data_IF_146064603018
#
_entry.id   IF_146064603018
#
_cell.length_a   1.000
_cell.length_b   1.000
_cell.length_c   1.000
_cell.angle_alpha   90.00
_cell.angle_beta   90.00
_cell.angle_gamma   90.00
#
_symmetry.space_group_name_H-M   'P 1'
#
loop_
_entity.id
_entity.type
_entity.pdbx_description
1 polymer ?
#
# COMPACT_ATOMS: atom_id res chain seq x y z
N UNK A 1 62.59 -17.83 -33.73
CA UNK A 1 62.40 -18.40 -32.40
C UNK A 1 61.85 -19.61 -31.75
N UNK A 2 62.33 -20.88 -32.08
CA UNK A 2 61.74 -22.10 -31.23
C UNK A 2 60.07 -22.87 -31.67
N UNK A 3 59.98 -23.26 -31.94
CA UNK A 3 59.52 -24.63 -31.92
C UNK A 3 58.61 -25.12 -30.45
N UNK A 4 57.56 -26.10 -30.92
CA UNK A 4 57.05 -27.12 -32.13
C UNK A 4 55.94 -27.40 -32.14
N UNK A 5 55.32 -28.39 -33.31
CA UNK A 5 54.41 -29.52 -33.64
C UNK A 5 54.87 -30.60 -32.41
N UNK A 6 53.38 -31.24 -32.30
CA UNK A 6 52.52 -32.11 -33.55
C UNK A 6 51.91 -32.81 -32.73
N UNK A 7 50.31 -33.15 -33.60
CA UNK A 7 49.90 -34.89 -33.50
C UNK A 7 50.35 -35.49 -32.87
N UNK A 8 49.11 -36.65 -32.36
CA UNK A 8 47.61 -36.87 -32.75
C UNK A 8 46.63 -37.97 -32.17
N UNK A 9 45.88 -38.19 -32.27
CA UNK A 9 44.65 -39.36 -32.80
C UNK A 9 45.40 -40.51 -31.93
N UNK A 10 44.11 -41.61 -31.54
CA UNK A 10 42.48 -41.93 -31.74
C UNK A 10 42.03 -43.15 -31.59
N UNK A 11 41.06 -43.77 -31.26
CA UNK A 11 40.46 -45.18 -31.25
C UNK A 11 40.81 -45.67 -30.21
N UNK A 12 40.21 -46.60 -29.17
CA UNK A 12 39.03 -47.42 -29.44
C UNK A 12 37.95 -48.14 -28.77
N UNK A 13 36.90 -48.61 -28.61
CA UNK A 13 35.98 -49.38 -28.24
C UNK A 13 35.82 -50.34 -28.38
N UNK A 14 34.99 -51.13 -28.66
CA UNK A 14 34.30 -52.00 -27.44
C UNK A 14 34.17 -53.48 -26.92
N UNK A 15 33.32 -53.99 -26.73
CA UNK A 15 32.88 -55.27 -26.03
C UNK A 15 32.24 -55.79 -25.04
N UNK A 16 30.63 -56.18 -25.46
CA UNK A 16 29.65 -56.81 -24.75
C UNK A 16 29.42 -58.20 -24.94
N UNK A 17 28.63 -58.80 -24.48
CA UNK A 17 28.00 -59.24 -23.01
C UNK A 17 28.18 -60.84 -22.30
N UNK A 18 27.44 -60.96 -21.45
CA UNK A 18 26.98 -62.01 -20.72
C UNK A 18 25.00 -61.83 -19.94
N UNK A 19 24.59 -62.44 -20.79
CA UNK A 19 22.90 -62.54 -20.03
C UNK A 19 23.30 -63.54 -18.72
N UNK A 20 22.45 -63.48 -17.22
CA UNK A 20 21.71 -64.59 -17.14
C UNK A 20 20.55 -64.27 -15.66
N UNK A 21 19.65 -64.56 -16.01
CA UNK A 21 18.09 -64.61 -15.61
C UNK A 21 17.77 -65.10 -14.30
N UNK A 22 17.46 -64.22 -13.37
CA UNK A 22 16.50 -64.97 -12.29
C UNK A 22 15.23 -63.87 -12.04
N UNK A 23 14.23 -64.46 -11.57
CA UNK A 23 12.74 -63.83 -11.13
C UNK A 23 12.86 -62.97 -10.22
N UNK A 24 11.30 -62.48 -10.39
CA UNK A 24 10.41 -61.58 -9.13
C UNK A 24 10.57 -61.37 -7.65
N UNK A 25 11.37 -60.71 -6.61
CA UNK A 25 10.43 -60.34 -5.77
C UNK A 25 9.22 -59.13 -5.84
N UNK A 26 8.27 -59.81 -5.22
CA UNK A 26 7.07 -58.62 -5.03
C UNK A 26 7.95 -58.33 -3.43
N UNK A 27 8.11 -56.05 -3.66
CA UNK A 27 7.73 -55.65 -2.78
C UNK A 27 6.55 -54.29 -2.87
N UNK A 28 5.20 -54.53 -2.76
CA UNK A 28 4.52 -53.60 -2.26
C UNK A 28 4.96 -52.38 -1.68
N UNK A 29 5.15 -51.24 -2.23
CA UNK A 29 5.36 -50.29 -1.89
C UNK A 29 4.60 -48.86 -2.27
N UNK A 30 3.44 -48.76 -1.50
CA UNK A 30 2.23 -48.07 -2.11
C UNK A 30 2.92 -46.46 -1.64
N UNK A 31 3.36 -45.97 -3.13
CA UNK A 31 3.91 -44.29 -2.34
C UNK A 31 2.67 -43.63 -2.90
N UNK A 32 2.23 -43.84 -1.27
CA UNK A 32 1.01 -42.53 -0.71
C UNK A 32 2.30 -41.28 -1.52
N UNK A 33 1.80 -40.34 -2.34
CA UNK A 33 2.27 -39.42 -3.13
C UNK A 33 0.72 -38.12 -2.31
N UNK A 34 2.00 -38.05 -0.97
CA UNK A 34 1.43 -36.75 -0.47
C UNK A 34 2.06 -35.52 -0.91
N UNK A 35 0.82 -35.26 -1.75
CA UNK A 35 1.03 -33.50 -2.49
C UNK A 35 1.25 -32.90 -1.02
N UNK A 36 2.29 -32.71 -0.37
CA UNK A 36 2.60 -31.56 0.29
C UNK A 36 2.37 -30.39 0.04
N UNK A 37 1.52 -29.33 -0.27
CA UNK A 37 1.00 -27.56 -0.74
C UNK A 37 2.10 -27.87 0.11
N UNK A 38 3.10 -27.12 -0.56
CA UNK A 38 4.13 -26.09 0.54
C UNK A 38 3.37 -24.58 0.98
N UNK A 39 2.87 -24.60 1.78
CA UNK A 39 2.14 -23.31 2.34
C UNK A 39 3.53 -22.35 2.18
N UNK A 40 3.70 -21.25 1.64
CA UNK A 40 4.57 -20.64 1.27
C UNK A 40 3.87 -19.57 2.83
N UNK A 41 4.98 -19.62 3.46
CA UNK A 41 4.61 -19.00 4.59
C UNK A 41 4.64 -17.50 4.60
N UNK A 42 4.26 -16.22 4.93
CA UNK A 42 4.36 -15.22 4.17
C UNK A 42 5.31 -14.24 5.28
N UNK A 43 5.80 -14.86 6.25
CA UNK A 43 6.66 -14.45 7.45
C UNK A 43 7.78 -13.81 7.25
N UNK A 44 8.38 -13.54 6.19
CA UNK A 44 9.55 -12.56 5.84
C UNK A 44 9.61 -11.25 6.47
N UNK A 45 8.51 -10.45 6.33
CA UNK A 45 8.10 -9.24 6.89
C UNK A 45 6.82 -8.95 8.26
N UNK A 46 7.26 -8.20 9.11
CA UNK A 46 6.16 -7.30 9.48
C UNK A 46 6.18 -5.68 9.49
N UNK A 47 5.06 -5.18 8.82
CA UNK A 47 4.76 -4.45 8.69
C UNK A 47 4.59 -3.39 9.87
N UNK A 48 4.49 -3.56 11.05
CA UNK A 48 4.58 -3.28 12.29
C UNK A 48 6.19 -2.64 12.83
N UNK A 49 6.76 -2.67 11.86
CA UNK A 49 8.22 -2.19 12.04
C UNK A 49 7.97 -0.52 11.62
N UNK A 50 7.19 -0.74 10.87
CA UNK A 50 6.95 0.90 9.36
C UNK A 50 5.89 1.61 10.92
N UNK A 51 4.91 1.37 11.56
CA UNK A 51 3.94 1.91 12.40
C UNK A 51 4.86 1.93 13.27
N UNK A 52 5.98 1.44 13.82
CA UNK A 52 7.01 1.62 15.05
C UNK A 52 7.93 3.30 14.38
N UNK A 53 8.81 2.34 13.34
CA UNK A 53 9.17 3.74 12.95
C UNK A 53 8.56 5.16 12.67
N UNK A 54 7.69 5.16 12.27
CA UNK A 54 6.95 6.44 11.70
C UNK A 54 6.64 6.85 12.92
N UNK A 55 6.48 6.38 14.20
CA UNK A 55 5.72 7.21 15.37
C UNK A 55 7.32 7.67 16.15
N UNK A 56 8.26 6.67 16.03
CA UNK A 56 9.51 7.46 16.33
C UNK A 56 9.93 8.40 15.49
N UNK A 57 9.94 8.51 14.41
CA UNK A 57 10.44 9.44 13.48
C UNK A 57 9.49 11.11 13.65
N UNK A 58 7.88 11.21 13.95
CA UNK A 58 7.16 11.48 14.57
C UNK A 58 7.64 12.36 15.77
N UNK A 59 7.83 11.38 16.78
CA UNK A 59 8.19 11.78 18.04
C UNK A 59 9.09 11.87 18.75
N UNK A 60 10.39 12.48 17.49
CA UNK A 60 11.59 12.92 17.17
C UNK A 60 11.50 14.61 17.39
N UNK A 61 10.03 15.04 16.45
CA UNK A 61 10.25 16.36 15.79
C UNK A 61 8.52 16.90 16.28
N UNK A 62 7.78 16.22 17.22
CA UNK A 62 6.38 16.76 17.19
C UNK A 62 6.14 15.53 18.78
N UNK A 63 5.30 16.75 19.31
CA UNK A 63 4.90 15.89 20.52
C UNK A 63 3.44 15.07 19.94
N UNK A 64 3.37 13.93 20.59
CA UNK A 64 2.20 12.96 19.99
C UNK A 64 1.43 12.40 21.10
N UNK A 65 0.67 12.39 21.31
CA UNK A 65 -0.51 12.67 21.94
C UNK A 65 -1.29 10.66 21.42
N UNK A 66 -1.56 9.73 22.46
CA UNK A 66 -2.86 9.29 21.90
C UNK A 66 -4.01 9.69 21.39
N UNK A 67 -4.54 9.28 20.15
CA UNK A 67 -5.91 9.22 19.78
C UNK A 67 -7.68 9.35 21.29
N UNK A 68 -7.80 9.50 21.05
CA UNK A 68 -9.20 9.06 22.20
C UNK A 68 -9.96 7.44 20.98
N UNK A 69 -9.36 7.55 19.78
CA UNK A 69 -9.36 6.39 19.23
C UNK A 69 -8.61 5.31 19.51
N UNK A 70 -7.74 5.49 20.06
CA UNK A 70 -6.53 4.26 20.46
C UNK A 70 -7.36 3.55 21.99
N UNK A 71 -8.61 3.88 22.53
CA UNK A 71 -9.30 2.90 23.33
C UNK A 71 -10.35 2.54 22.89
N UNK A 72 -10.56 3.06 22.15
CA UNK A 72 -11.52 1.97 20.94
C UNK A 72 -11.02 1.05 19.93
N UNK A 73 -9.95 1.58 19.53
CA UNK A 73 -8.95 0.58 18.52
C UNK A 73 -7.76 0.34 18.85
N UNK A 74 -7.35 -1.09 19.15
CA UNK A 74 -6.11 -1.29 19.77
C UNK A 74 -5.61 -2.25 19.03
N UNK A 75 -6.51 -3.74 19.15
CA UNK A 75 -6.14 -5.04 18.68
C UNK A 75 -7.42 -5.76 18.32
N UNK A 76 -7.74 -6.53 17.65
CA UNK A 76 -8.45 -7.15 17.24
C UNK A 76 -8.11 -8.88 16.50
N UNK A 77 -8.96 -9.79 16.94
CA UNK A 77 -8.73 -11.08 16.26
C UNK A 77 -9.76 -11.07 14.98
N UNK A 78 -9.29 -11.70 13.84
CA UNK A 78 -10.31 -12.06 13.16
C UNK A 78 -11.13 -13.08 13.55
N UNK A 79 -11.94 -13.17 12.41
CA UNK A 79 -13.51 -14.64 12.53
C UNK A 79 -12.90 -15.71 12.36
N UNK A 80 -11.28 -16.22 12.08
CA UNK A 80 -10.69 -17.00 11.45
C UNK A 80 -10.44 -17.48 13.08
N UNK A 81 -10.00 -16.75 14.16
CA UNK A 81 -9.63 -16.91 15.31
C UNK A 81 -7.83 -16.58 15.38
N UNK A 82 -7.55 -16.89 13.90
CA UNK A 82 -5.77 -16.95 13.83
C UNK A 82 -5.24 -15.49 12.79
N UNK A 83 -6.23 -14.78 12.02
CA UNK A 83 -5.71 -13.61 11.44
C UNK A 83 -5.64 -12.05 12.67
N UNK A 84 -4.33 -10.85 13.26
CA UNK A 84 -4.81 -10.20 13.85
C UNK A 84 -4.99 -9.22 13.69
N UNK A 85 -5.33 -8.34 13.95
CA UNK A 85 -5.20 -6.77 13.23
C UNK A 85 -4.88 -5.65 14.35
N UNK A 86 -3.97 -5.38 14.29
CA UNK A 86 -2.90 -4.20 15.36
C UNK A 86 -3.58 -2.69 14.88
N UNK A 87 -4.15 -1.74 15.56
CA UNK A 87 -4.25 -0.60 15.31
C UNK A 87 -3.99 0.68 16.29
N UNK A 88 -2.95 1.51 15.51
CA UNK A 88 -2.02 2.66 16.27
C UNK A 88 -2.93 3.76 16.09
N UNK A 89 -3.15 4.90 16.69
CA UNK A 89 -3.85 6.10 16.87
C UNK A 89 -3.17 7.01 17.52
N UNK A 90 -2.96 7.95 17.00
CA UNK A 90 -2.36 9.27 17.92
C UNK A 90 -2.70 10.76 16.62
N UNK A 91 -2.26 11.78 17.99
CA UNK A 91 -2.55 13.07 17.07
C UNK A 91 -1.62 13.90 17.64
N UNK A 92 -1.60 15.24 16.97
CA UNK A 92 -0.50 16.19 17.68
C UNK A 92 -1.32 17.36 17.08
N UNK A 93 -0.27 18.90 17.77
CA UNK A 93 -1.25 19.89 17.72
C UNK A 93 -1.35 20.51 16.30
N UNK A 94 -0.72 19.76 15.39
CA UNK A 94 -1.00 19.87 13.55
C UNK A 94 -1.41 18.41 13.06
N UNK A 95 -1.58 17.53 13.55
CA UNK A 95 -2.02 16.41 13.35
C UNK A 95 -3.12 15.96 13.91
N UNK A 96 -4.44 16.38 13.14
CA UNK A 96 -5.80 15.88 13.67
C UNK A 96 -5.70 14.30 13.86
N UNK A 97 -5.22 13.15 12.62
CA UNK A 97 -4.91 11.65 13.25
C UNK A 97 -3.87 10.87 12.30
N UNK A 98 -2.87 10.79 13.37
CA UNK A 98 -1.92 10.28 12.41
C UNK A 98 -2.72 8.26 12.92
N UNK A 99 -2.91 7.81 11.73
CA UNK A 99 -3.35 6.25 12.29
C UNK A 99 -2.42 4.85 11.46
N UNK A 100 -2.20 3.93 11.61
CA UNK A 100 -1.72 2.92 11.23
C UNK A 100 -3.01 1.61 11.72
N UNK A 101 -3.04 0.36 10.93
CA UNK A 101 -3.29 -0.63 10.74
C UNK A 101 -2.46 -1.60 10.16
N UNK A 102 -1.87 -2.52 11.48
CA UNK A 102 -1.55 -4.05 10.19
C UNK A 102 -2.16 -5.33 10.45
N UNK A 103 -2.64 -5.97 9.72
CA UNK A 103 -2.66 -6.97 9.67
C UNK A 103 -2.27 -8.48 9.07
N UNK A 104 -2.17 -9.83 10.22
CA UNK A 104 -0.70 -10.05 10.04
C UNK A 104 -2.16 -11.65 10.08
N UNK A 105 -1.33 -12.53 9.06
CA UNK A 105 -2.56 -13.81 9.24
C UNK A 105 -1.06 -14.56 8.18
N UNK A 106 -1.16 -15.62 8.40
CA UNK A 106 -0.14 -17.28 7.41
C UNK A 106 0.39 -17.02 6.38
N UNK A 107 -0.91 -16.41 5.62
CA UNK A 107 -1.13 -15.89 4.41
C UNK A 107 -0.91 -14.92 3.90
N UNK A 108 -1.06 -13.85 4.57
CA UNK A 108 -1.21 -12.87 4.11
C UNK A 108 -0.61 -11.47 5.36
N UNK A 109 0.21 -10.00 4.74
CA UNK A 109 0.32 -8.84 5.70
C UNK A 109 -0.15 -7.84 4.90
N UNK A 110 -1.09 -7.40 5.69
CA UNK A 110 -1.58 -5.64 5.29
C UNK A 110 -1.28 -4.76 6.04
N UNK A 111 -0.87 -3.77 5.50
CA UNK A 111 -0.33 -2.35 6.14
C UNK A 111 -1.52 -1.12 5.54
N UNK A 112 -1.84 -0.34 6.65
CA UNK A 112 -2.43 0.87 6.11
C UNK A 112 -2.21 2.02 7.19
N UNK A 113 -1.40 2.99 6.87
CA UNK A 113 -0.86 4.20 7.56
C UNK A 113 -1.13 5.70 6.67
N UNK A 114 -1.88 6.82 7.49
CA UNK A 114 -2.17 7.71 7.12
C UNK A 114 -1.98 8.75 7.76
N UNK A 115 -1.40 9.93 7.49
CA UNK A 115 -1.54 11.06 8.01
C UNK A 115 -2.79 12.32 7.47
N UNK A 116 -3.42 12.51 8.57
CA UNK A 116 -4.62 13.46 8.25
C UNK A 116 -4.25 14.72 9.26
N UNK A 117 -3.83 16.22 8.56
CA UNK A 117 -3.87 17.43 9.19
C UNK A 117 -5.25 18.19 9.85
N UNK A 118 -5.05 18.72 10.83
CA UNK A 118 -5.96 19.64 11.39
C UNK A 118 -6.10 20.63 9.87
N UNK A 119 -7.12 20.77 10.16
CA UNK A 119 -6.96 21.85 8.68
C UNK A 119 -6.95 23.23 8.45
N UNK A 120 -6.40 23.63 9.57
CA UNK A 120 -5.51 24.68 9.56
C UNK A 120 -4.13 24.68 8.36
N UNK A 121 -4.15 23.34 8.16
CA UNK A 121 -2.40 23.08 7.64
C UNK A 121 -2.99 22.42 6.38
N UNK A 122 -2.59 22.80 5.04
CA UNK A 122 -2.96 22.32 3.83
C UNK A 122 -1.99 21.34 3.10
N UNK A 123 -1.18 20.62 4.26
CA UNK A 123 -0.01 19.48 4.25
C UNK A 123 -0.74 18.28 3.36
N UNK A 124 0.19 17.81 2.16
CA UNK A 124 -0.71 16.28 1.50
C UNK A 124 -1.12 15.23 2.86
N UNK A 125 -1.58 14.69 2.86
CA UNK A 125 -2.14 13.38 3.29
C UNK A 125 -1.35 12.39 2.95
N UNK A 126 0.18 11.68 4.00
CA UNK A 126 0.60 10.86 3.88
C UNK A 126 -0.30 9.80 3.67
N UNK A 127 0.07 8.63 2.54
CA UNK A 127 -0.88 7.27 2.46
C UNK A 127 0.27 6.53 2.65
N UNK A 128 0.30 5.18 3.11
CA UNK A 128 0.87 3.98 2.81
C UNK A 128 -0.01 2.83 2.64
N UNK A 129 -0.34 2.48 2.05
CA UNK A 129 -1.37 1.56 1.94
C UNK A 129 -0.68 0.04 1.26
N UNK A 130 -0.09 -1.25 1.76
CA UNK A 130 0.65 -2.37 1.46
C UNK A 130 0.02 -3.53 1.19
N UNK A 131 -0.55 -4.54 0.16
CA UNK A 131 -1.00 -6.07 0.59
C UNK A 131 0.60 -6.73 0.14
N UNK A 132 0.81 -7.83 0.79
CA UNK A 132 1.24 -8.72 0.67
C UNK A 132 0.74 -9.88 0.89
N UNK A 133 0.87 -10.99 0.14
CA UNK A 133 0.35 -12.20 -0.14
C UNK A 133 2.10 -13.02 -0.35
N UNK A 134 1.77 -14.47 -0.29
CA UNK A 134 2.40 -15.33 -1.16
C UNK A 134 3.43 -15.08 -2.12
N UNK A 135 2.58 -14.26 -3.30
CA UNK A 135 2.90 -14.29 -4.50
C UNK A 135 3.24 -12.96 -5.18
N UNK A 136 2.66 -12.14 -4.79
CA UNK A 136 2.36 -10.83 -5.04
C UNK A 136 2.04 -9.65 -3.76
N UNK A 137 2.81 -8.90 -4.00
CA UNK A 137 2.55 -7.09 -3.49
C UNK A 137 1.84 -6.19 -4.36
N UNK A 138 1.10 -5.76 -3.40
CA UNK A 138 0.25 -4.73 -3.96
C UNK A 138 0.41 -3.76 -3.20
N UNK A 139 1.51 -2.23 -3.73
CA UNK A 139 1.90 -1.02 -2.86
C UNK A 139 1.24 0.14 -3.28
N UNK A 140 0.63 1.03 -3.24
CA UNK A 140 0.27 2.46 -2.66
C UNK A 140 1.34 3.25 -1.87
N UNK A 141 2.12 3.84 -2.09
CA UNK A 141 2.89 5.13 -1.28
C UNK A 141 3.13 6.05 -1.81
N UNK A 142 2.62 7.13 -1.30
CA UNK A 142 2.17 8.41 -2.25
C UNK A 142 1.71 9.84 -0.46
N UNK A 143 2.08 10.79 -1.12
CA UNK A 143 1.47 11.73 -0.29
C UNK A 143 0.06 12.75 -1.25
N UNK A 144 -0.77 12.19 -0.65
CA UNK A 144 -1.84 12.46 -1.93
C UNK A 144 -2.01 14.02 -1.54
N UNK A 145 -2.42 14.50 -2.90
CA UNK A 145 -2.28 16.00 -2.65
C UNK A 145 -4.09 16.24 -1.93
N UNK A 146 -4.35 17.06 -1.15
CA UNK A 146 -5.34 17.83 -0.55
C UNK A 146 -5.92 18.45 -1.83
N UNK A 147 -5.81 19.63 -2.18
CA UNK A 147 -5.99 20.56 -3.36
C UNK A 147 -5.70 20.06 -4.78
N UNK A 148 -6.11 20.23 -5.84
CA UNK A 148 -5.62 19.87 -7.37
C UNK A 148 -4.26 20.47 -7.57
N UNK A 149 -3.72 20.21 -8.06
CA UNK A 149 -2.17 19.97 -8.76
C UNK A 149 -1.46 21.05 -9.37
N UNK A 150 -2.37 22.32 -9.34
CA UNK A 150 -1.89 23.62 -9.67
C UNK A 150 -0.67 24.10 -9.31
N UNK A 151 -1.46 25.34 -8.33
CA UNK A 151 -0.14 25.49 -7.41
C UNK A 151 0.16 24.88 -6.43
N UNK A 152 -0.66 23.79 -5.92
CA UNK A 152 -0.44 22.63 -5.16
C UNK A 152 0.58 22.23 -5.50
N UNK A 153 1.14 21.50 -6.80
CA UNK A 153 2.26 20.96 -6.93
C UNK A 153 3.80 21.83 -6.87
N UNK A 154 3.52 22.95 -7.40
CA UNK A 154 4.96 23.59 -6.83
C UNK A 154 5.63 23.98 -5.77
N UNK A 155 4.62 24.05 -5.06
CA UNK A 155 4.24 23.86 -3.18
C UNK A 155 5.08 22.62 -2.66
N UNK A 156 4.57 21.70 -2.59
CA UNK A 156 4.51 21.01 -2.40
C UNK A 156 5.60 19.79 -2.73
N UNK A 157 5.94 19.15 -4.23
CA UNK A 157 6.43 18.33 -4.76
C UNK A 157 7.53 18.67 -5.96
N UNK A 158 7.52 19.51 -6.21
CA UNK A 158 8.64 19.84 -7.72
C UNK A 158 9.87 19.84 -6.90
N UNK A 159 10.06 19.93 -5.53
CA UNK A 159 11.59 19.87 -5.15
C UNK A 159 11.90 18.15 -4.60
N UNK A 160 11.05 17.54 -4.46
CA UNK A 160 10.52 16.41 -4.02
C UNK A 160 10.79 14.73 -5.20
N UNK A 161 10.75 15.34 -6.17
CA UNK A 161 10.49 14.46 -6.89
C UNK A 161 11.75 13.63 -7.61
N UNK A 162 12.59 13.61 -6.44
CA UNK A 162 13.99 12.76 -6.53
C UNK A 162 13.78 11.48 -5.60
N UNK A 163 12.72 11.84 -4.65
CA UNK A 163 12.04 10.59 -3.91
C UNK A 163 11.95 9.06 -4.93
N UNK A 164 10.54 10.01 -5.49
CA UNK A 164 10.37 8.79 -6.54
C UNK A 164 11.17 8.08 -7.34
N UNK A 165 12.17 8.92 -8.13
CA UNK A 165 13.21 8.48 -9.06
C UNK A 165 13.99 7.83 -8.52
N UNK A 166 14.32 7.92 -7.23
CA UNK A 166 15.28 6.69 -6.36
C UNK A 166 14.88 5.15 -6.60
N UNK A 167 13.61 5.41 -6.67
CA UNK A 167 12.73 3.82 -6.56
C UNK A 167 12.04 3.54 -7.80
N UNK A 168 12.21 4.07 -8.76
CA UNK A 168 11.23 4.03 -9.80
C UNK A 168 11.22 2.69 -10.36
N UNK A 169 13.03 2.50 -10.46
CA UNK A 169 13.49 1.09 -11.17
C UNK A 169 13.02 -0.18 -10.20
N UNK A 170 13.15 -0.24 -9.17
CA UNK A 170 12.80 -1.10 -8.67
C UNK A 170 11.51 -1.48 -8.22
N UNK A 171 10.71 -0.77 -8.01
CA UNK A 171 9.39 -0.38 -8.26
C UNK A 171 8.50 0.06 -9.37
N UNK A 172 8.59 -0.66 -10.38
CA UNK A 172 7.60 0.09 -11.74
C UNK A 172 6.45 -0.08 -11.36
N UNK A 173 6.26 0.65 -12.48
CA UNK A 173 4.54 1.08 -12.55
C UNK A 173 3.54 -0.25 -12.14
N UNK A 174 2.37 -0.22 -11.80
CA UNK A 174 1.82 -1.56 -11.18
C UNK A 174 0.77 -2.02 -12.43
N UNK A 175 0.76 -1.10 -13.55
CA UNK A 175 -0.08 -1.15 -14.71
C UNK A 175 -1.50 -0.59 -14.44
N UNK A 176 -2.71 -0.96 -14.91
CA UNK A 176 -3.93 -0.36 -14.89
C UNK A 176 -4.71 -0.41 -13.12
N UNK A 177 -5.17 0.79 -13.19
CA UNK A 177 -5.95 0.87 -12.02
C UNK A 177 -7.40 1.86 -11.91
N UNK A 178 -7.91 1.98 -11.00
CA UNK A 178 -9.37 2.36 -11.24
C UNK A 178 -9.34 4.33 -11.30
N UNK A 179 -9.62 4.58 -12.98
CA UNK A 179 -9.22 5.98 -13.27
C UNK A 179 -9.95 6.98 -12.53
N UNK A 180 -10.65 6.75 -11.79
CA UNK A 180 -11.12 7.60 -10.55
C UNK A 180 -9.92 7.97 -9.72
N UNK A 181 -9.14 7.11 -9.31
CA UNK A 181 -8.56 6.86 -7.83
C UNK A 181 -7.66 8.17 -8.19
N UNK A 182 -7.31 8.26 -9.90
CA UNK A 182 -5.94 9.12 -10.43
C UNK A 182 -6.28 10.88 -9.45
N UNK A 183 -7.29 10.76 -9.27
CA UNK A 183 -7.56 12.07 -8.83
C UNK A 183 -7.30 12.72 -7.33
N UNK A 184 -6.31 11.53 -6.69
CA UNK A 184 -6.39 11.87 -5.08
C UNK A 184 -4.95 11.38 -5.10
N UNK A 185 -3.89 11.43 -6.64
CA UNK A 185 -2.80 10.77 -6.71
C UNK A 185 -1.96 11.78 -6.97
N UNK A 186 -0.85 11.54 -6.30
CA UNK A 186 0.13 13.15 -6.83
C UNK A 186 1.09 12.29 -7.65
N UNK A 187 1.83 13.38 -8.04
CA UNK A 187 3.19 13.11 -9.16
C UNK A 187 4.17 12.58 -8.87
N UNK A 188 4.57 12.06 -6.76
CA UNK A 188 5.11 10.68 -6.18
C UNK A 188 4.72 9.82 -5.95
N UNK A 189 3.45 9.78 -6.56
CA UNK A 189 2.72 8.05 -6.20
C UNK A 189 3.22 7.07 -6.92
N UNK A 190 4.05 5.96 -5.92
CA UNK A 190 4.53 4.92 -5.88
C UNK A 190 3.64 3.76 -6.39
N UNK A 191 2.52 3.67 -7.13
CA UNK A 191 1.61 2.45 -7.10
C UNK A 191 2.38 1.89 -8.18
N UNK A 192 2.87 0.23 -7.08
CA UNK A 192 3.56 -0.83 -7.98
C UNK A 192 2.78 -2.04 -7.64
N UNK A 193 3.34 -3.40 -8.37
CA UNK A 193 3.20 -4.79 -8.19
C UNK A 193 4.36 -5.53 -8.36
N UNK A 194 4.63 -6.45 -7.28
CA UNK A 194 6.01 -7.03 -7.41
C UNK A 194 5.57 -8.49 -6.79
N UNK A 195 6.72 -9.28 -6.79
CA UNK A 195 7.03 -10.45 -6.45
C UNK A 195 8.16 -10.44 -5.35
N UNK A 196 7.98 -11.00 -4.51
CA UNK A 196 8.35 -11.23 -2.96
C UNK A 196 9.85 -11.37 -3.19
N UNK A 197 10.73 -10.48 -2.42
CA UNK A 197 12.12 -10.71 -2.10
C UNK A 197 12.41 -9.92 -0.81
N UNK A 198 13.84 -10.31 -0.07
CA UNK A 198 14.11 -9.39 0.77
C UNK A 198 14.45 -8.01 0.43
N UNK A 199 15.33 -8.03 -0.58
CA UNK A 199 15.84 -7.05 -0.91
C UNK A 199 14.87 -6.16 -1.35
N UNK A 200 13.94 -6.51 -1.91
CA UNK A 200 12.81 -5.46 -2.28
C UNK A 200 11.89 -4.76 -1.07
N UNK A 201 11.54 -6.01 0.11
CA UNK A 201 10.60 -5.85 1.35
C UNK A 201 11.97 -4.67 2.12
N UNK A 202 13.28 -4.79 1.73
CA UNK A 202 14.05 -3.75 2.19
C UNK A 202 13.85 -2.56 1.59
N UNK A 203 14.15 -2.41 0.49
CA UNK A 203 13.94 -0.97 -0.50
C UNK A 203 12.24 -0.40 -0.38
N UNK A 204 11.42 -1.26 -0.31
CA UNK A 204 10.06 -0.61 0.21
C UNK A 204 9.78 -0.06 2.12
N UNK A 205 11.12 -0.68 2.42
CA UNK A 205 10.92 0.10 4.17
C UNK A 205 12.08 1.11 4.11
N UNK A 206 12.83 1.18 3.47
CA UNK A 206 13.40 2.95 2.74
C UNK A 206 12.79 3.88 2.00
N UNK A 207 12.04 3.35 1.12
CA UNK A 207 11.22 4.17 0.14
C UNK A 207 9.88 4.76 1.48
N UNK A 208 9.11 4.12 2.24
CA UNK A 208 8.91 4.51 2.92
C UNK A 208 9.26 5.61 4.48
N UNK A 209 10.29 5.21 4.38
CA UNK A 209 10.82 6.16 5.47
C UNK A 209 11.13 7.36 4.73
N UNK A 210 11.40 7.46 3.79
CA UNK A 210 11.88 8.61 3.01
C UNK A 210 10.63 10.06 2.35
N UNK A 211 9.80 8.73 2.14
CA UNK A 211 8.45 9.24 1.77
C UNK A 211 7.72 10.09 3.07
N UNK A 212 7.78 9.27 4.57
CA UNK A 212 7.47 9.73 5.54
C UNK A 212 8.16 10.76 6.54
N UNK A 213 9.29 10.96 5.65
CA UNK A 213 10.62 12.01 6.31
C UNK A 213 9.88 13.48 5.78
N UNK A 214 9.92 13.04 4.39
CA UNK A 214 9.42 14.33 3.35
C UNK A 214 8.06 14.81 4.00
N UNK A 215 7.08 14.18 3.88
CA UNK A 215 5.78 14.61 4.96
C UNK A 215 6.10 15.06 6.59
N UNK A 216 7.05 14.43 7.05
CA UNK A 216 6.59 15.21 8.24
C UNK A 216 7.62 16.36 8.39
N UNK A 217 8.30 16.67 7.78
CA UNK A 217 9.23 17.94 7.22
C UNK A 217 8.32 18.85 6.70
N UNK A 218 7.56 18.59 5.78
CA UNK A 218 6.25 19.61 5.86
C UNK A 218 5.35 19.78 6.54
N UNK A 219 5.45 18.87 7.52
CA UNK A 219 4.27 19.06 8.78
C UNK A 219 4.24 20.14 9.78
N UNK A 220 6.41 19.90 9.57
CA UNK A 220 6.90 20.75 10.79
C UNK A 220 6.76 21.91 10.17
N UNK A 221 7.60 21.73 8.72
CA UNK A 221 7.40 23.34 8.14
C UNK A 221 6.33 24.53 7.80
N UNK A 222 4.75 23.44 7.98
CA UNK A 222 3.65 23.98 7.55
C UNK A 222 3.86 25.18 8.65
N UNK A 223 3.17 26.33 7.36
CA UNK A 223 2.26 27.74 8.01
C UNK A 223 0.87 27.13 8.63
N UNK A 224 0.70 27.72 9.45
CA UNK A 224 -1.03 28.06 10.09
C UNK A 224 -2.21 28.64 9.53
N UNK A 225 -2.81 28.35 8.40
CA UNK A 225 -3.76 29.10 7.64
C UNK A 225 -4.72 29.63 8.89
N UNK A 226 -5.12 31.07 8.49
CA UNK A 226 -5.38 31.83 9.64
C UNK A 226 -6.72 32.51 8.87
N UNK A 227 -6.81 32.10 7.62
CA UNK A 227 -8.13 32.86 6.61
C UNK A 227 -9.12 31.78 6.78
N UNK A 228 -10.46 31.82 8.29
CA UNK A 228 -11.49 30.94 7.99
C UNK A 228 -12.38 30.26 6.45
N UNK A 229 -11.86 30.98 5.35
CA UNK A 229 -12.39 30.63 4.27
C UNK A 229 -11.47 29.27 3.88
N UNK A 230 -10.24 29.41 3.52
CA UNK A 230 -9.41 28.78 3.32
C UNK A 230 -9.19 27.34 4.06
N UNK A 231 -9.39 27.77 5.62
CA UNK A 231 -9.36 26.40 6.82
C UNK A 231 -10.83 25.75 6.30
N UNK A 232 -11.77 26.39 5.95
CA UNK A 232 -13.31 25.78 5.38
C UNK A 232 -12.59 24.83 3.63
N UNK A 233 -12.03 25.34 3.22
CA UNK A 233 -11.96 24.94 1.79
C UNK A 233 -11.01 23.73 1.76
N UNK A 234 -9.82 23.93 2.95
CA UNK A 234 -8.99 22.54 3.52
C UNK A 234 -9.64 21.51 4.09
N UNK A 235 -10.51 21.48 5.36
CA UNK A 235 -11.51 20.83 6.01
C UNK A 235 -12.59 20.17 4.31
N UNK A 236 -13.14 20.83 3.73
CA UNK A 236 -14.07 20.47 2.68
C UNK A 236 -13.03 18.87 1.20
N UNK A 237 -12.06 19.55 1.30
CA UNK A 237 -11.28 19.11 0.62
C UNK A 237 -10.80 17.44 1.52
N UNK A 238 -10.09 17.65 2.23
CA UNK A 238 -9.83 16.68 3.22
C UNK A 238 -11.65 15.76 3.43
N UNK A 239 -12.28 15.85 3.51
CA UNK A 239 -13.94 15.21 3.69
C UNK A 239 -14.27 14.91 2.62
N UNK A 240 -13.98 15.19 1.13
CA UNK A 240 -13.93 15.11 0.07
C UNK A 240 -13.23 13.37 -0.23
N UNK A 241 -11.75 13.91 0.29
CA UNK A 241 -10.73 12.56 0.19
C UNK A 241 -10.96 11.14 1.05
N UNK A 242 -11.79 11.32 2.42
CA UNK A 242 -12.43 10.61 3.16
C UNK A 242 -13.41 10.01 2.43
N UNK A 243 -14.82 10.80 2.19
CA UNK A 243 -15.56 10.08 1.77
C UNK A 243 -15.41 9.55 0.89
N UNK A 244 -14.49 9.29 -0.03
CA UNK A 244 -13.93 8.84 -1.20
C UNK A 244 -13.52 7.82 -0.95
N UNK A 245 -12.82 7.41 -0.19
CA UNK A 245 -11.92 6.18 0.66
C UNK A 245 -12.84 4.94 1.01
N UNK A 246 -13.40 6.01 1.97
CA UNK A 246 -14.59 5.12 2.95
C UNK A 246 -15.98 4.54 1.99
N UNK A 247 -16.29 5.07 0.98
CA UNK A 247 -17.04 4.06 0.16
C UNK A 247 -16.12 3.07 -1.12
N UNK A 248 -15.30 3.68 -1.54
CA UNK A 248 -14.73 2.75 -2.93
C UNK A 248 -13.02 2.24 -2.50
N UNK A 249 -12.60 2.26 -1.39
CA UNK A 249 -11.46 1.98 -1.13
C UNK A 249 -11.36 0.10 -1.24
N UNK A 250 -10.27 -0.17 -2.33
CA UNK A 250 -10.40 -1.38 -2.46
C UNK A 250 -10.02 -2.82 -1.16
N UNK A 251 -9.70 -2.62 -0.27
CA UNK A 251 -9.21 -3.12 1.22
C UNK A 251 -10.84 -3.76 1.66
N UNK A 252 -11.78 -2.73 1.47
CA UNK A 252 -13.49 -3.14 2.25
C UNK A 252 -13.46 -4.45 2.32
N UNK A 253 -13.55 -5.07 0.80
CA UNK A 253 -13.87 -6.37 0.41
C UNK A 253 -12.90 -7.45 1.75
N UNK A 254 -11.91 -7.44 1.74
CA UNK A 254 -10.93 -7.81 2.60
C UNK A 254 -11.66 -7.70 4.22
N UNK A 255 -11.30 -6.66 4.49
CA UNK A 255 -11.70 -5.93 6.32
C UNK A 255 -13.21 -6.68 6.03
N UNK A 256 -13.45 -6.90 5.72
CA UNK A 256 -15.49 -7.83 5.64
C UNK A 256 -15.08 -9.28 5.81
N UNK A 257 -14.33 -9.81 5.19
CA UNK A 257 -14.15 -11.09 5.38
C UNK A 257 -13.44 -11.54 6.43
N UNK A 258 -12.70 -10.38 7.09
CA UNK A 258 -11.83 -11.01 8.32
C UNK A 258 -13.11 -10.44 9.57
N UNK A 259 -13.53 -9.52 9.57
CA UNK A 259 -14.01 -9.08 10.96
C UNK A 259 -15.55 -8.99 10.88
N UNK A 260 -16.38 -9.45 9.54
CA UNK A 260 -17.88 -9.25 9.66
C UNK A 260 -18.06 -8.12 9.07
N UNK A 261 -19.06 -7.31 8.38
CA UNK A 261 -19.71 -6.40 7.76
C UNK A 261 -19.73 -5.30 8.58
N UNK A 262 -20.57 -5.73 9.53
CA UNK A 262 -21.19 -4.47 11.03
C UNK A 262 -19.57 -3.90 11.35
N UNK A 263 -18.65 -4.82 11.81
CA UNK A 263 -17.48 -4.14 12.31
C UNK A 263 -16.54 -4.13 10.55
N UNK A 264 -16.39 -4.43 10.13
CA UNK A 264 -15.98 -3.71 9.38
C UNK A 264 -16.13 -2.67 8.38
N UNK A 265 -17.10 -2.10 8.55
CA UNK A 265 -18.38 -0.97 8.69
C UNK A 265 -17.43 0.13 9.75
N UNK A 266 -17.66 -0.31 10.37
CA UNK A 266 -16.91 0.43 12.10
C UNK A 266 -15.57 0.86 12.07
N UNK A 267 -15.12 0.14 11.68
CA UNK A 267 -13.43 0.33 11.43
C UNK A 267 -12.89 1.26 10.26
N UNK A 268 -13.64 0.94 9.12
CA UNK A 268 -13.29 1.18 7.90
C UNK A 268 -13.62 3.07 8.22
N UNK A 269 -15.07 3.35 8.71
CA UNK A 269 -15.42 4.65 8.59
C UNK A 269 -15.10 5.33 10.47
N UNK A 270 -14.89 4.83 11.21
CA UNK A 270 -14.97 5.61 12.56
C UNK A 270 -13.29 5.91 12.82
N UNK A 271 -12.28 4.48 12.38
CA UNK A 271 -10.78 4.40 12.61
C UNK A 271 -10.24 4.87 10.88
N UNK A 272 -10.63 3.87 9.91
CA UNK A 272 -9.23 4.31 9.09
C UNK A 272 -9.86 5.44 8.25
N UNK A 273 -11.10 6.07 8.24
CA UNK A 273 -11.57 7.27 7.90
C UNK A 273 -12.26 8.17 8.50
N UNK A 274 -11.86 8.45 9.67
CA UNK A 274 -12.30 9.00 11.00
C UNK A 274 -11.89 10.73 9.99
N UNK A 275 -13.24 11.17 10.66
CA UNK A 275 -13.31 12.78 9.77
C UNK A 275 -14.28 12.48 8.73
N UNK A 276 -14.80 11.10 8.22
CA UNK A 276 -16.15 11.29 7.29
C UNK A 276 -17.55 12.15 7.70
N UNK A 277 -17.50 11.36 9.14
CA UNK A 277 -18.67 11.63 9.53
C UNK A 277 -19.04 13.17 10.29
N UNK A 278 -17.82 13.97 10.63
CA UNK A 278 -17.71 14.70 11.23
C UNK A 278 -16.88 16.00 10.82
N UNK A 279 -16.07 16.19 9.61
CA UNK A 279 -15.75 17.02 8.78
C UNK A 279 -16.70 17.79 7.97
N UNK A 280 -17.60 17.13 7.55
CA UNK A 280 -18.18 17.59 6.37
C UNK A 280 -19.77 17.10 6.61
N UNK A 281 -20.71 17.36 5.69
CA UNK A 281 -22.30 16.82 5.38
C UNK A 281 -22.53 16.32 4.44
N UNK A 282 -21.70 17.32 3.13
CA UNK A 282 -21.62 16.58 1.99
C UNK A 282 -21.45 14.88 1.57
N UNK A 283 -22.81 14.31 1.34
CA UNK A 283 -22.62 12.81 1.03
C UNK A 283 -21.58 12.83 -0.13
N UNK A 284 -21.50 11.12 -0.82
CA UNK A 284 -20.94 10.73 -1.38
C UNK A 284 -21.02 11.57 -3.15
N UNK A 285 -22.61 11.41 -3.11
CA UNK A 285 -23.61 11.79 -4.15
C UNK A 285 -23.32 13.64 -5.05
N UNK A 286 -23.21 14.02 -3.60
CA UNK A 286 -22.64 15.79 -3.79
C UNK A 286 -20.94 15.64 -3.90
N UNK A 287 -20.36 15.02 -3.88
CA UNK A 287 -18.99 15.01 -4.38
C UNK A 287 -18.44 14.08 -5.84
N UNK A 288 -19.50 13.02 -6.04
CA UNK A 288 -19.58 12.06 -6.87
C UNK A 288 -20.41 11.66 -7.74
N UNK A 289 -21.40 13.03 -8.65
CA UNK A 289 -22.32 12.91 -8.61
C UNK A 289 -22.41 11.67 -10.18
N UNK A 290 -21.34 11.34 -10.48
CA UNK A 290 -21.49 10.58 -11.97
C UNK A 290 -21.32 8.99 -11.09
N UNK A 291 -21.39 8.82 -9.94
CA UNK A 291 -22.18 7.25 -9.31
C UNK A 291 -23.45 7.17 -9.04
N UNK A 292 -24.30 8.65 -9.28
CA UNK A 292 -25.46 7.62 -9.23
C UNK A 292 -26.43 7.21 -9.99
N UNK A 293 -27.21 6.14 -9.32
CA UNK A 293 -27.42 5.40 -9.99
C UNK A 293 -29.13 5.66 -10.69
N UNK A 294 -30.21 5.37 -11.30
CA UNK A 294 -31.54 6.11 -11.49
C UNK A 294 -32.17 5.96 -10.44
N UNK A 295 -32.15 5.22 -9.55
CA UNK A 295 -33.13 4.92 -8.40
C UNK A 295 -32.33 6.15 -6.70
N UNK A 296 -31.56 6.36 -7.16
CA UNK A 296 -30.85 7.99 -6.58
C UNK A 296 -29.78 7.40 -5.18
N UNK A 297 -29.13 5.98 -5.66
CA UNK A 297 -28.34 4.96 -4.86
C UNK A 297 -27.15 5.34 -5.03
N UNK A 298 -25.43 4.50 -4.45
CA UNK A 298 -24.54 4.73 -4.73
C UNK A 298 -24.82 4.19 -5.74
N UNK A 299 -23.86 3.78 -7.19
CA UNK A 299 -23.46 2.87 -7.98
C UNK A 299 -22.66 1.64 -7.30
N UNK A 300 -22.55 0.58 -7.08
CA UNK A 300 -21.94 -0.75 -6.28
C UNK A 300 -20.17 -0.65 -7.19
N UNK A 301 -20.16 -0.29 -8.46
CA UNK A 301 -19.28 -0.54 -9.39
C UNK A 301 -18.26 0.75 -8.54
N UNK A 302 -17.14 0.27 -8.94
CA UNK A 302 -15.73 0.61 -8.04
C UNK A 302 -15.24 2.08 -8.61
N UNK A 303 -15.30 1.22 -10.55
CA UNK A 303 -15.32 2.54 -11.55
C UNK A 303 -16.62 2.95 -12.21
N UNK A 304 -16.83 4.14 -12.71
CA UNK A 304 -17.40 4.37 -13.93
C UNK A 304 -16.83 4.36 -15.31
N UNK A 305 -15.49 4.79 -14.90
CA UNK A 305 -14.76 5.22 -16.40
C UNK A 305 -14.30 3.78 -16.37
N UNK A 306 -13.95 3.06 -15.21
CA UNK A 306 -13.07 1.84 -15.60
C UNK A 306 -11.76 1.98 -15.06
N UNK A 307 -10.89 0.97 -15.63
CA UNK A 307 -9.67 1.16 -15.17
C UNK A 307 -8.41 1.29 -16.64
N UNK A 308 -7.96 2.66 -15.97
CA UNK A 308 -7.31 3.11 -16.80
C UNK A 308 -5.70 3.42 -16.53
N UNK A 309 -5.00 3.89 -16.79
CA UNK A 309 -3.13 4.24 -17.44
C UNK A 309 -2.67 3.23 -16.98
N UNK A 310 -2.47 2.21 -18.29
CA UNK A 310 -1.32 0.94 -18.06
C UNK A 310 0.13 1.55 -18.04
N UNK A 311 0.09 2.66 -18.51
CA UNK A 311 1.88 3.22 -18.29
C UNK A 311 0.97 4.63 -17.06
N UNK A 312 2.64 4.76 -16.51
CA UNK A 312 2.70 5.45 -15.63
C UNK A 312 2.06 7.21 -16.24
N UNK A 313 1.34 7.87 -15.69
CA UNK A 313 0.84 9.32 -16.59
C UNK A 313 1.17 10.37 -15.71
N UNK A 314 2.46 10.69 -15.17
CA UNK A 314 3.37 11.52 -15.26
C UNK A 314 4.62 11.24 -15.67
N UNK A 315 5.02 12.51 -15.97
CA UNK A 315 6.62 12.13 -16.85
C UNK A 315 7.49 12.50 -15.40
N UNK A 316 9.01 12.76 -15.48
CA UNK A 316 10.16 12.35 -14.72
C UNK A 316 10.32 13.71 -13.89
N UNK A 317 9.31 14.91 -14.46
CA UNK A 317 8.99 16.60 -13.80
C UNK A 317 7.84 16.57 -12.86
N UNK A 318 7.06 15.14 -13.10
CA UNK A 318 5.51 15.28 -12.38
C UNK A 318 4.66 15.97 -13.03
N UNK A 319 4.98 15.96 -14.31
CA UNK A 319 3.81 16.45 -15.27
C UNK A 319 3.04 15.72 -15.90
N UNK A 320 1.69 15.98 -15.56
CA UNK A 320 1.02 14.99 -16.42
C UNK A 320 0.79 14.89 -17.35
N UNK A 321 1.07 13.66 -18.04
CA UNK A 321 0.77 13.06 -19.58
C UNK A 321 -0.10 12.13 -19.94
N UNK A 322 -1.32 11.69 -18.98
CA UNK A 322 -1.92 10.97 -19.12
C UNK A 322 -3.73 11.33 -19.90
#
# INVERSE_FOLDING_TARGET
>A
MEFGSSIGSCFKAPNHPLLISASPTNTNNTLTRTSKRFSLRVSAVSYKKFADSALQETSKRLLLEPSPLQEKYSSMTGLDGKTQLEMLAFKSSRIRLLRSMAIESETMQVFDCAGFMEPQFDTPIFCANFFTSANINIVVLDLNPLHQLTDYQDKYYKNIMSIYQKYAEIFPWGGKLTGESIKFFSPLVMWTRFSSSQEKHEALFSAFLEYYQAWLEMTVQATEEMDPSQVRDNCEAQHKYLTWRAQKDPGHGLLRKLVGEAKAKEVLRDFLFNGVNELGTKTFIDYFPEYQTEDGTVSDKRSIVGKSFETRPWDSKGQFIG
#
